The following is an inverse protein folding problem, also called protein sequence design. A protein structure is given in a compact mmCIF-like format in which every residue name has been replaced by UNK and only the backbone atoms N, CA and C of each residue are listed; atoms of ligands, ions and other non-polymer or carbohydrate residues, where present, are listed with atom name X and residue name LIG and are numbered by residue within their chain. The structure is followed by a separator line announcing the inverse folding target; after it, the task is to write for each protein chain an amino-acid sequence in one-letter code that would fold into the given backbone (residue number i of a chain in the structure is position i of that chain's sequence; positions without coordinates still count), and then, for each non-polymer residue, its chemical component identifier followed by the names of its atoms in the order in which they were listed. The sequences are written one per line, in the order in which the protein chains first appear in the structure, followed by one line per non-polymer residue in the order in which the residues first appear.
data_IF_208076662033
#
_entry.id   IF_208076662033
#
_cell.length_a   1.000
_cell.length_b   1.000
_cell.length_c   1.000
_cell.angle_alpha   90.00
_cell.angle_beta   90.00
_cell.angle_gamma   90.00
#
_symmetry.space_group_name_H-M   'P 1'
#
loop_
_entity.id
_entity.type
_entity.pdbx_description
1 polymer ?
#
# COMPACT_ATOMS: atom_id res chain seq x y z
N UNK A 1 18.72 12.80 27.04
CA UNK A 1 18.04 11.64 26.78
C UNK A 1 17.19 11.28 25.39
N UNK A 2 18.14 10.76 24.84
CA UNK A 2 17.55 10.75 23.35
C UNK A 2 16.08 10.04 23.29
N UNK A 3 15.44 10.70 22.58
CA UNK A 3 14.32 10.55 22.41
C UNK A 3 14.14 10.36 21.16
N UNK A 4 14.29 9.70 20.82
CA UNK A 4 14.58 8.71 19.46
C UNK A 4 14.14 7.04 19.45
N UNK A 5 13.21 6.70 20.43
CA UNK A 5 12.69 5.48 20.54
C UNK A 5 11.16 5.38 20.03
N UNK A 6 10.32 6.59 20.53
CA UNK A 6 8.71 7.26 19.88
C UNK A 6 8.51 7.52 18.80
N UNK A 7 9.46 8.09 18.26
CA UNK A 7 9.54 8.74 16.75
C UNK A 7 10.03 7.02 15.61
N UNK A 8 10.66 6.15 16.34
CA UNK A 8 10.97 4.78 15.42
C UNK A 8 9.98 4.05 15.44
N UNK A 9 9.15 3.88 16.47
CA UNK A 9 8.17 2.59 16.84
C UNK A 9 6.69 3.38 15.52
N UNK A 10 6.31 4.24 15.47
CA UNK A 10 5.36 5.32 15.04
C UNK A 10 6.07 5.27 13.12
N UNK A 11 7.10 5.33 12.95
CA UNK A 11 7.87 4.89 11.50
C UNK A 11 7.37 3.57 11.12
N UNK A 12 7.84 2.94 12.07
CA UNK A 12 7.49 1.46 11.49
C UNK A 12 6.23 1.06 11.84
N UNK A 13 5.07 1.21 12.79
CA UNK A 13 3.78 1.14 12.43
C UNK A 13 3.46 2.01 11.06
N UNK A 14 3.57 2.96 10.68
CA UNK A 14 3.13 3.40 9.15
C UNK A 14 3.96 2.72 8.06
N UNK A 15 5.10 2.11 8.06
CA UNK A 15 5.81 1.31 7.03
C UNK A 15 4.83 0.08 6.99
N UNK A 16 4.75 -0.74 7.96
CA UNK A 16 4.08 -1.67 8.31
C UNK A 16 2.32 -1.59 7.69
N UNK A 17 1.53 -0.61 7.99
CA UNK A 17 0.44 -0.54 7.20
C UNK A 17 0.74 -0.02 5.52
N UNK A 18 2.03 0.64 4.85
CA UNK A 18 2.01 0.87 3.73
C UNK A 18 2.16 0.02 3.00
N UNK A 19 3.20 -1.03 3.69
CA UNK A 19 3.53 -2.21 3.09
C UNK A 19 2.27 -2.96 2.67
N UNK A 20 1.74 -3.14 3.91
CA UNK A 20 -0.07 -4.02 3.77
C UNK A 20 -0.79 -3.81 2.57
N UNK A 21 -0.64 -2.86 2.59
CA UNK A 21 -1.57 -2.08 1.49
C UNK A 21 -0.99 -2.40 -0.05
N UNK A 22 0.13 -2.48 -0.17
CA UNK A 22 1.10 -2.72 -1.24
C UNK A 22 0.75 -4.40 -1.57
N UNK A 23 0.94 -5.02 -0.56
CA UNK A 23 0.96 -6.20 -0.42
C UNK A 23 -0.63 -7.11 -1.11
N UNK A 24 -1.53 -6.32 -0.40
CA UNK A 24 -2.71 -6.43 -0.96
C UNK A 24 -3.09 -6.10 -2.81
N UNK A 25 -2.90 -5.17 -3.22
CA UNK A 25 -2.66 -4.74 -4.48
C UNK A 25 -2.33 -5.85 -5.17
N UNK A 26 -0.80 -6.45 -4.70
CA UNK A 26 -0.47 -7.22 -5.27
C UNK A 26 -0.81 -8.74 -5.49
N UNK A 27 -1.10 -8.83 -4.63
CA UNK A 27 -1.46 -10.24 -3.88
C UNK A 27 -3.24 -10.61 -4.38
N UNK A 28 -3.76 -9.49 -4.16
CA UNK A 28 -5.30 -10.07 -4.25
C UNK A 28 -5.72 -10.67 -5.16
N UNK A 29 -6.64 -11.76 -4.17
CA UNK A 29 -7.56 -12.58 -5.03
C UNK A 29 -8.02 -12.31 -6.17
N UNK A 30 -8.38 -12.97 -7.32
CA UNK A 30 -8.85 -12.75 -8.65
C UNK A 30 -8.45 -11.35 -9.24
N UNK A 31 -7.09 -11.88 -9.62
CA UNK A 31 -6.60 -10.80 -11.11
C UNK A 31 -6.74 -9.32 -10.43
N UNK A 32 -5.77 -8.94 -9.40
CA UNK A 32 -5.63 -8.02 -8.73
C UNK A 32 -5.09 -6.89 -10.21
N UNK A 33 -5.41 -6.30 -10.80
CA UNK A 33 -4.93 -5.50 -12.51
C UNK A 33 -3.80 -4.37 -11.88
N UNK A 34 -3.24 -4.88 -10.74
CA UNK A 34 -1.85 -4.06 -10.20
C UNK A 34 -0.89 -5.13 -10.24
N UNK A 35 0.10 -3.94 -10.98
CA UNK A 35 1.59 -4.23 -11.08
C UNK A 35 2.67 -3.93 -10.38
N UNK A 36 3.75 -4.06 -10.25
CA UNK A 36 4.89 -3.60 -10.02
C UNK A 36 5.74 -2.83 -11.21
N UNK A 37 5.94 -1.70 -11.09
CA UNK A 37 6.93 -1.03 -11.97
C UNK A 37 8.29 -1.22 -11.28
N UNK A 38 9.01 -1.99 -11.85
CA UNK A 38 10.76 -2.01 -11.34
C UNK A 38 11.73 -0.95 -11.74
N UNK A 39 11.33 -0.13 -12.28
CA UNK A 39 11.85 0.54 -13.15
C UNK A 39 11.24 2.26 -11.91
N UNK A 40 10.50 2.31 -11.99
CA UNK A 40 9.71 3.81 -10.66
C UNK A 40 9.17 3.24 -9.50
N UNK A 41 9.50 2.27 -9.20
CA UNK A 41 9.64 1.19 -7.67
C UNK A 41 8.19 1.85 -7.29
N UNK A 42 6.75 1.52 -7.89
CA UNK A 42 5.42 1.63 -7.44
C UNK A 42 4.61 1.08 -8.41
N UNK A 43 3.62 0.75 -7.79
CA UNK A 43 2.58 -0.13 -8.18
C UNK A 43 1.84 0.57 -9.42
N UNK A 44 1.21 0.40 -10.33
CA UNK A 44 0.62 0.48 -11.78
C UNK A 44 -0.29 -0.74 -11.81
N UNK A 45 -1.87 0.26 -12.36
CA UNK A 45 -2.68 -0.51 -12.96
C UNK A 45 -3.38 0.18 -13.45
N UNK A 46 -4.30 -0.38 -14.57
CA UNK A 46 -5.73 0.08 -15.54
C UNK A 46 -6.21 1.12 -14.46
N UNK A 47 -6.93 2.18 -15.02
CA UNK A 47 -8.14 3.05 -14.34
C UNK A 47 -8.97 2.71 -14.15
N UNK A 48 -9.47 0.94 -14.55
CA UNK A 48 -10.51 0.25 -14.32
C UNK A 48 -10.26 -0.67 -12.63
N UNK A 49 -9.39 -0.75 -12.85
CA UNK A 49 -8.18 -1.55 -11.18
C UNK A 49 -8.34 -0.61 -10.09
N UNK A 50 -7.62 0.61 -10.69
CA UNK A 50 -7.69 1.41 -9.91
C UNK A 50 -9.18 1.91 -9.20
N UNK A 51 -10.00 2.61 -10.18
CA UNK A 51 -11.45 2.64 -9.53
C UNK A 51 -11.70 1.70 -8.73
N UNK A 52 -11.77 0.54 -8.84
CA UNK A 52 -12.05 -0.53 -8.25
C UNK A 52 -12.02 -0.63 -7.28
N UNK A 53 -10.53 -0.49 -6.71
CA UNK A 53 -10.20 -0.90 -5.90
C UNK A 53 -10.17 0.54 -4.81
N UNK A 54 -10.52 1.91 -5.32
CA UNK A 54 -10.54 2.69 -4.20
C UNK A 54 -12.26 2.87 -3.84
N UNK A 55 -12.92 2.03 -4.76
CA UNK A 55 -14.45 1.60 -4.24
C UNK A 55 -14.34 0.87 -3.69
N UNK A 56 -14.25 -0.18 -3.39
CA UNK A 56 -14.14 -1.68 -2.58
C UNK A 56 -13.42 -1.05 -1.10
N UNK A 57 -12.03 -0.61 -1.36
CA UNK A 57 -11.45 0.08 -0.01
C UNK A 57 -11.95 1.59 0.37
N UNK A 58 -13.12 1.94 0.10
CA UNK A 58 -13.67 3.26 0.59
C UNK A 58 -13.17 3.23 2.21
N UNK A 59 -12.20 4.87 2.44
CA UNK A 59 -11.53 4.44 3.23
C UNK A 59 -11.88 3.88 4.66
N UNK A 60 -10.91 3.54 5.39
CA UNK A 60 -11.05 3.40 6.80
C UNK A 60 -10.59 5.04 6.95
N UNK A 61 -11.07 5.79 7.34
CA UNK A 61 -11.28 6.89 8.08
C UNK A 61 -10.28 6.83 8.99
#
# INVERSE_FOLDING_TARGET
MLKAKPNLESRIRILKRDWAIIYDMLSGKDNSGFGWDEYRQMVVAEDVAWNSYISSHKAFG
#
